data_IF_144780711264
#
_entry.id   IF_144780711264
#
_cell.length_a   1.000
_cell.length_b   1.000
_cell.length_c   1.000
_cell.angle_alpha   90.00
_cell.angle_beta   90.00
_cell.angle_gamma   90.00
#
_symmetry.space_group_name_H-M   'P 1'
#
loop_
_entity.id
_entity.type
_entity.pdbx_description
1 polymer ?
#
# COMPACT_ATOMS: atom_id res chain seq x y z
N UNK A 1 -0.94 -12.22 -7.89
CA UNK A 1 -0.04 -12.78 -8.40
C UNK A 1 1.41 -13.13 -7.62
N UNK A 2 2.28 -14.23 -7.57
CA UNK A 2 4.03 -14.26 -7.17
C UNK A 2 4.57 -13.27 -7.93
N UNK A 3 4.80 -12.30 -7.41
CA UNK A 3 5.72 -10.61 -7.54
C UNK A 3 7.17 -11.36 -7.25
N UNK A 4 8.27 -11.36 -8.89
CA UNK A 4 9.65 -12.09 -8.48
C UNK A 4 10.31 -10.81 -7.32
N UNK A 5 11.52 -11.36 -6.87
CA UNK A 5 12.07 -10.21 -5.53
C UNK A 5 12.75 -9.48 -6.61
N UNK A 6 13.45 -9.52 -7.87
CA UNK A 6 13.45 -8.80 -8.58
C UNK A 6 12.63 -7.20 -9.17
N UNK A 7 11.61 -7.88 -9.15
CA UNK A 7 10.46 -7.02 -9.52
C UNK A 7 9.98 -6.16 -8.87
N UNK A 8 9.72 -6.35 -7.43
CA UNK A 8 9.63 -5.72 -6.48
C UNK A 8 10.66 -4.69 -5.71
N UNK A 9 12.17 -5.09 -5.99
CA UNK A 9 13.29 -4.27 -6.01
C UNK A 9 13.22 -3.21 -6.88
N UNK A 10 12.67 -3.32 -7.79
CA UNK A 10 12.75 -2.40 -9.44
C UNK A 10 11.43 -1.61 -8.70
N UNK A 11 10.56 -2.00 -8.83
CA UNK A 11 9.29 -1.14 -7.99
C UNK A 11 9.85 -0.36 -7.32
N UNK A 12 10.32 -0.66 -6.08
CA UNK A 12 11.02 0.18 -4.93
C UNK A 12 11.76 0.83 -5.45
N UNK A 13 12.90 0.64 -6.25
CA UNK A 13 13.90 1.43 -6.54
C UNK A 13 13.30 2.54 -7.15
N UNK A 14 12.07 2.29 -8.27
CA UNK A 14 11.00 3.44 -9.12
C UNK A 14 10.68 4.65 -8.23
N UNK A 15 9.90 3.96 -7.21
CA UNK A 15 9.26 4.62 -6.42
C UNK A 15 10.42 5.42 -5.67
N UNK A 16 11.64 5.16 -5.14
CA UNK A 16 12.42 5.86 -5.02
C UNK A 16 13.04 6.88 -5.32
N UNK A 17 13.06 6.93 -6.64
CA UNK A 17 13.24 7.81 -7.70
C UNK A 17 12.59 9.25 -7.97
N UNK A 18 10.75 8.50 -7.50
CA UNK A 18 10.31 9.61 -7.27
C UNK A 18 8.83 9.46 -8.33
N UNK A 19 9.20 8.52 -9.07
CA UNK A 19 7.91 7.55 -10.42
C UNK A 19 6.35 7.52 -9.15
N UNK A 20 5.49 8.17 -9.80
CA UNK A 20 3.81 7.70 -8.71
C UNK A 20 3.75 6.51 -9.80
N UNK A 21 3.29 5.86 -8.44
CA UNK A 21 2.61 4.14 -8.59
C UNK A 21 1.84 4.15 -9.85
N UNK A 22 1.11 4.75 -10.52
CA UNK A 22 0.35 4.63 -11.67
C UNK A 22 0.99 4.83 -12.61
N UNK A 23 2.28 5.47 -12.45
CA UNK A 23 3.52 5.73 -13.83
C UNK A 23 3.70 4.15 -14.01
N UNK A 24 4.37 3.76 -12.45
CA UNK A 24 5.65 2.74 -12.67
C UNK A 24 4.65 1.16 -13.10
N UNK A 25 3.42 1.38 -12.48
CA UNK A 25 2.27 0.17 -13.06
C UNK A 25 2.22 0.22 -14.44
N UNK A 26 1.87 1.46 -14.82
CA UNK A 26 1.47 1.62 -16.39
C UNK A 26 2.86 1.66 -17.38
N UNK A 27 3.91 1.70 -17.44
CA UNK A 27 4.89 1.84 -17.62
C UNK A 27 5.83 0.44 -17.73
N UNK A 28 5.52 -0.07 -16.76
CA UNK A 28 6.69 -0.66 -16.19
C UNK A 28 5.95 -2.49 -15.87
N UNK A 29 5.03 -2.72 -15.55
CA UNK A 29 3.91 -3.42 -14.93
C UNK A 29 2.59 -3.27 -15.02
N UNK A 30 2.28 -3.48 -16.37
CA UNK A 30 0.66 -3.18 -17.05
C UNK A 30 0.50 -4.37 -16.95
N UNK A 31 0.84 -5.93 -16.85
CA UNK A 31 0.36 -7.04 -16.50
C UNK A 31 -0.36 -7.09 -14.88
N UNK A 32 0.27 -5.82 -13.94
CA UNK A 32 -0.01 -5.94 -12.58
C UNK A 32 -0.85 -4.72 -12.20
N UNK A 33 -2.06 -5.32 -11.39
CA UNK A 33 -2.89 -4.21 -11.06
C UNK A 33 -2.13 -3.07 -10.28
N UNK A 34 -2.74 -2.07 -9.83
CA UNK A 34 -2.15 -0.74 -9.47
C UNK A 34 -1.58 -1.27 -8.08
N UNK A 35 -2.42 -1.94 -7.05
CA UNK A 35 -2.73 -2.83 -5.84
C UNK A 35 -1.42 -3.79 -5.61
N UNK A 36 -0.76 -4.47 -6.25
CA UNK A 36 0.20 -5.23 -6.93
C UNK A 36 1.25 -4.43 -6.42
N UNK A 37 2.03 -3.22 -7.77
CA UNK A 37 2.34 -2.61 -7.32
C UNK A 37 3.15 -1.28 -5.92
N UNK A 38 1.45 -1.35 -5.71
CA UNK A 38 1.55 -0.31 -3.77
C UNK A 38 1.79 -1.07 -3.10
N UNK A 39 1.92 -2.80 -2.78
CA UNK A 39 2.17 -3.80 -1.76
C UNK A 39 3.31 -3.64 -2.04
N UNK A 40 3.67 -3.94 -3.04
CA UNK A 40 5.67 -3.97 -3.51
C UNK A 40 6.31 -2.80 -3.20
N UNK A 41 5.68 -1.39 -3.38
CA UNK A 41 6.27 -0.40 -3.10
C UNK A 41 6.16 0.22 -1.32
N UNK A 42 5.21 -0.12 -0.95
CA UNK A 42 4.97 0.39 0.76
C UNK A 42 4.72 -1.04 1.40
N UNK A 43 4.92 -1.87 1.01
CA UNK A 43 4.74 -3.38 2.08
C UNK A 43 6.21 -3.64 2.82
N UNK A 44 7.53 -3.00 2.31
CA UNK A 44 8.80 -3.20 2.49
C UNK A 44 9.21 -2.15 2.86
N UNK A 45 7.93 -1.81 4.39
CA UNK A 45 8.88 -0.59 5.20
C UNK A 45 8.35 1.19 4.69
N UNK A 46 7.78 1.20 3.58
CA UNK A 46 8.33 2.31 2.96
C UNK A 46 7.21 3.78 3.43
N UNK A 47 5.56 3.25 4.22
CA UNK A 47 5.56 4.34 4.70
C UNK A 47 5.11 4.65 6.10
N UNK A 48 4.78 5.18 6.86
CA UNK A 48 4.33 5.48 8.49
C UNK A 48 2.92 5.44 8.26
N UNK A 49 2.14 4.49 9.20
CA UNK A 49 0.65 4.79 9.50
C UNK A 49 0.00 6.20 9.07
N UNK A 50 0.73 6.98 9.69
CA UNK A 50 0.31 8.42 9.06
C UNK A 50 0.51 9.00 7.64
N UNK A 51 0.82 8.27 6.75
CA UNK A 51 1.13 8.24 5.40
C UNK A 51 -0.18 7.71 4.76
N UNK A 52 -0.56 6.47 5.19
CA UNK A 52 -1.66 5.34 4.92
C UNK A 52 -2.65 6.35 5.01
N UNK A 53 -2.73 6.60 6.39
CA UNK A 53 -3.70 7.36 6.95
C UNK A 53 -3.87 8.89 6.19
N UNK A 54 -3.41 9.43 5.87
CA UNK A 54 -3.43 10.80 4.54
C UNK A 54 -4.11 10.17 3.45
N UNK A 55 -3.68 9.25 3.28
CA UNK A 55 -4.52 8.43 1.99
C UNK A 55 -5.75 7.88 2.08
N UNK A 56 -5.54 7.27 2.60
CA UNK A 56 -7.26 6.64 3.01
C UNK A 56 -8.03 8.14 3.40
N UNK A 57 -7.92 8.90 4.05
CA UNK A 57 -8.43 10.58 3.88
C UNK A 57 -8.36 10.86 2.25
N UNK A 58 -7.92 11.11 1.98
CA UNK A 58 -7.83 11.72 0.59
C UNK A 58 -8.75 11.33 -0.52
N UNK A 59 -8.41 9.63 -0.37
CA UNK A 59 -10.08 9.04 -1.42
C UNK A 59 -10.69 8.88 -0.42
N UNK A 60 -11.14 8.82 0.69
CA UNK A 60 -12.77 9.62 1.19
C UNK A 60 -13.30 10.87 0.59
N UNK A 61 -12.47 11.45 0.25
CA UNK A 61 -12.66 13.25 0.06
C UNK A 61 -13.13 12.76 -1.93
N UNK A 62 -12.08 11.88 -2.17
CA UNK A 62 -12.28 11.58 -3.89
C UNK A 62 -13.48 10.98 -4.01
N UNK A 63 -13.71 10.05 -3.18
CA UNK A 63 -15.33 8.86 -3.48
C UNK A 63 -16.52 10.09 -3.53
N UNK A 64 -16.27 11.46 -2.34
CA UNK A 64 -17.63 12.13 -2.42
C UNK A 64 -17.81 13.30 -3.30
N UNK A 65 -15.85 13.46 -3.92
CA UNK A 65 -16.03 14.51 -5.16
C UNK A 65 -16.41 13.64 -6.64
N UNK A 66 -16.69 12.69 -6.36
CA UNK A 66 -16.91 11.91 -7.54
C UNK A 66 -18.41 11.84 -8.08
N UNK A 67 -18.90 12.18 -9.28
CA UNK A 67 -20.19 11.65 -9.57
C UNK A 67 -19.95 10.49 -10.55
N UNK A 68 -19.20 9.62 -10.92
CA UNK A 68 -19.36 8.23 -11.46
C UNK A 68 -19.72 7.48 -10.87
N UNK A 69 -20.63 6.74 -10.79
CA UNK A 69 -20.94 5.38 -10.20
C UNK A 69 -19.35 4.63 -10.38
N UNK A 70 -18.87 4.28 -11.13
CA UNK A 70 -18.17 3.24 -11.52
C UNK A 70 -16.77 3.86 -10.68
N UNK A 71 -16.17 4.64 -10.55
CA UNK A 71 -14.81 5.79 -9.79
C UNK A 71 -14.96 5.48 -8.56
N UNK A 72 -16.34 6.32 -8.19
CA UNK A 72 -16.65 5.60 -6.65
C UNK A 72 -16.36 4.28 -6.24
N UNK A 73 -16.79 3.18 -7.18
CA UNK A 73 -16.60 1.78 -6.93
C UNK A 73 -14.95 1.36 -6.82
N UNK A 74 -14.41 2.07 -7.67
CA UNK A 74 -12.69 1.50 -7.90
C UNK A 74 -12.49 2.52 -6.77
N UNK A 75 -12.31 3.83 -6.29
CA UNK A 75 -11.62 4.08 -5.04
C UNK A 75 -12.21 3.89 -4.14
N UNK A 76 -13.69 2.94 -3.72
CA UNK A 76 -14.29 2.34 -2.18
C UNK A 76 -13.44 0.81 -2.22
N UNK A 77 -12.73 0.38 -3.71
CA UNK A 77 -12.73 -1.03 -3.34
C UNK A 77 -10.77 -0.21 -2.76
N UNK A 78 -10.15 0.74 -3.17
CA UNK A 78 -8.59 1.56 -3.53
C UNK A 78 -9.00 1.66 -1.57
N UNK A 79 -9.86 2.40 -0.91
CA UNK A 79 -10.12 2.56 0.35
C UNK A 79 -10.21 1.09 1.15
N UNK A 80 -11.10 0.12 0.77
CA UNK A 80 -11.04 -1.21 1.46
C UNK A 80 -9.41 -1.45 1.69
N UNK A 81 -8.85 -1.84 0.66
CA UNK A 81 -7.35 -2.71 0.84
C UNK A 81 -6.36 -1.46 1.63
N UNK A 82 -6.69 0.07 1.58
CA UNK A 82 -5.74 0.95 2.82
C UNK A 82 -5.92 0.48 4.05
N UNK A 83 -7.53 0.73 4.13
CA UNK A 83 -7.72 -0.32 5.65
C UNK A 83 -7.13 -1.20 5.57
N UNK A 84 -7.64 -2.35 5.34
CA UNK A 84 -6.77 -4.25 5.54
C UNK A 84 -5.05 -3.62 5.52
N UNK A 85 -4.05 -2.81 4.82
CA UNK A 85 -3.06 -2.66 4.98
C UNK A 85 -2.47 -2.30 6.43
N UNK A 86 -3.12 -1.24 6.75
CA UNK A 86 -3.32 -0.63 8.08
C UNK A 86 -3.53 -1.72 9.28
N UNK A 87 -4.69 -2.32 9.16
CA UNK A 87 -4.79 -3.25 10.02
C UNK A 87 -3.49 -4.46 10.11
N UNK A 88 -3.38 -4.80 8.88
CA UNK A 88 -1.83 -6.34 8.96
C UNK A 88 -1.04 -5.47 9.19
N UNK A 89 -0.38 -3.81 8.91
CA UNK A 89 0.99 -3.76 9.25
C UNK A 89 0.92 -3.73 10.91
N UNK A 90 -0.78 -3.42 11.38
CA UNK A 90 -0.46 -3.09 12.81
C UNK A 90 -0.58 -4.71 13.85
N UNK A 91 -1.37 -5.20 13.35
CA UNK A 91 -1.08 -6.95 13.69
C UNK A 91 0.18 -7.73 13.68
N UNK A 92 0.98 -7.14 12.37
CA UNK A 92 2.48 -7.50 12.53
C UNK A 92 3.44 -6.73 13.59
N UNK A 93 3.00 -5.98 13.67
CA UNK A 93 4.10 -4.90 14.62
C UNK A 93 3.60 -5.14 15.75
N UNK A 94 2.67 -5.44 16.13
CA UNK A 94 2.31 -6.20 17.66
C UNK A 94 3.08 -7.84 17.82
N UNK A 95 2.77 -8.71 16.54
CA UNK A 95 3.75 -9.40 16.76
C UNK A 95 4.98 -9.73 16.94
N UNK A 96 5.43 -8.58 16.03
CA UNK A 96 6.91 -8.16 16.24
C UNK A 96 7.22 -7.34 17.75
N UNK A 97 6.53 -6.85 18.69
CA UNK A 97 6.54 -6.43 19.71
C UNK A 97 6.44 -7.00 21.12
N UNK A 98 5.49 -8.13 20.89
CA UNK A 98 5.33 -9.73 21.76
C UNK A 98 6.42 -10.52 21.40
N UNK A 99 7.02 -10.89 20.54
CA UNK A 99 8.26 -11.34 20.86
C UNK A 99 9.63 -10.68 21.29
N UNK A 100 9.90 -9.37 21.07
CA UNK A 100 10.52 -8.65 21.90
C UNK A 100 10.21 -8.94 23.30
N UNK A 101 9.13 -8.69 23.47
CA UNK A 101 8.88 -8.31 24.99
C UNK A 101 9.32 -9.93 25.87
N UNK A 102 8.70 -11.03 24.78
CA UNK A 102 9.16 -12.19 25.50
C UNK A 102 10.66 -12.92 25.38
N UNK A 103 10.92 -11.94 24.66
CA UNK A 103 12.88 -12.02 24.29
C UNK A 103 13.30 -11.26 25.43
N UNK A 104 12.91 -10.34 26.13
CA UNK A 104 13.16 -9.15 27.48
C UNK A 104 13.27 -10.15 28.38
N UNK A 105 12.11 -10.98 28.99
CA UNK A 105 11.68 -11.50 29.80
C UNK A 105 10.55 -10.28 30.69
N UNK A 106 10.05 -9.68 30.16
CA UNK A 106 8.57 -9.01 30.79
C UNK A 106 7.34 -10.02 30.82
#
# INVERSE_FOLDING_TARGET
MQISKADSKKMQRLAQEGKKIAAIRKEYFPQLSYWDVYVEVYGAGKRSALGVKRMITKRIDDVAASKSKKDRLEIASELHELVWHLYNDHKENHAKLDKIRKALAE
#
